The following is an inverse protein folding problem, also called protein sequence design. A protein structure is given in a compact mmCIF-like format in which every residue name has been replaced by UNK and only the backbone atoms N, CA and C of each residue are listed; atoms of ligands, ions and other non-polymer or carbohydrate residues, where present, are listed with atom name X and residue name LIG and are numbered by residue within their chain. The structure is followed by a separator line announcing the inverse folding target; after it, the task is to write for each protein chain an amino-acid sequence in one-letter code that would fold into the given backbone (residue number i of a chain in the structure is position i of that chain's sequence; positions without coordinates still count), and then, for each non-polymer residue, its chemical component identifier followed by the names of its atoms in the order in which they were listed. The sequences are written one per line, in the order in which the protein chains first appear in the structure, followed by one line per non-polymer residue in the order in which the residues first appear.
data_IF_046974152886
#
_entry.id   IF_046974152886
#
_cell.length_a   1.000
_cell.length_b   1.000
_cell.length_c   1.000
_cell.angle_alpha   90.00
_cell.angle_beta   90.00
_cell.angle_gamma   90.00
#
_symmetry.space_group_name_H-M   'P 1'
#
loop_
_entity.id
_entity.type
_entity.pdbx_description
1 polymer ?
#
# COMPACT_ATOMS: atom_id res chain seq x y z
N UNK A 1 11.67 -9.69 22.40
CA UNK A 1 11.30 -8.40 21.73
C UNK A 1 10.47 -9.77 20.72
N UNK A 2 11.25 -9.96 19.97
CA UNK A 2 10.63 -10.81 18.76
C UNK A 2 9.13 -11.53 18.73
N UNK A 3 9.65 -12.47 19.56
CA UNK A 3 8.40 -13.19 20.26
C UNK A 3 7.03 -12.03 20.31
N UNK A 4 7.28 -11.15 20.75
CA UNK A 4 6.28 -10.29 21.48
C UNK A 4 5.84 -9.64 20.26
N UNK A 5 6.36 -9.06 19.26
CA UNK A 5 6.12 -8.76 18.06
C UNK A 5 5.81 -8.85 17.31
N UNK A 6 5.81 -10.85 16.85
CA UNK A 6 5.47 -11.73 16.31
C UNK A 6 4.11 -12.01 16.44
N UNK A 7 3.79 -11.98 17.96
CA UNK A 7 2.55 -12.28 18.83
C UNK A 7 1.46 -11.25 18.82
N UNK A 8 1.44 -10.10 17.77
CA UNK A 8 0.99 -9.23 17.19
C UNK A 8 0.26 -9.48 15.66
N UNK A 9 0.90 -10.07 15.01
CA UNK A 9 1.01 -10.60 13.79
C UNK A 9 -0.01 -11.83 13.52
N UNK A 10 -1.00 -11.24 12.54
CA UNK A 10 -1.89 -12.64 12.66
C UNK A 10 -0.89 -13.43 11.50
N UNK A 11 -1.16 -14.82 11.32
CA UNK A 11 -1.15 -16.30 10.56
C UNK A 11 -0.94 -15.71 9.39
N UNK A 12 -1.76 -15.04 8.63
CA UNK A 12 -1.65 -14.50 7.00
C UNK A 12 -0.87 -13.61 6.93
N UNK A 13 0.25 -12.96 7.56
CA UNK A 13 1.15 -12.16 7.88
C UNK A 13 2.63 -12.81 7.18
N UNK A 14 2.33 -14.06 8.32
CA UNK A 14 3.53 -15.37 8.19
C UNK A 14 3.58 -16.20 6.62
N UNK A 15 2.27 -16.14 6.50
CA UNK A 15 1.95 -17.15 4.78
C UNK A 15 2.31 -16.43 3.88
N UNK A 16 2.58 -15.00 3.90
CA UNK A 16 2.42 -14.34 2.87
C UNK A 16 3.50 -13.80 2.66
N UNK A 17 4.15 -13.27 3.91
CA UNK A 17 5.70 -12.67 3.38
C UNK A 17 6.53 -13.40 3.08
N UNK A 18 7.87 -13.45 3.08
CA UNK A 18 9.10 -14.36 2.74
C UNK A 18 9.89 -14.12 3.96
N UNK A 19 10.44 -15.28 4.43
CA UNK A 19 11.59 -14.94 5.90
C UNK A 19 12.54 -13.92 5.55
N UNK A 20 12.96 -13.41 4.60
CA UNK A 20 13.75 -12.69 3.96
C UNK A 20 13.00 -11.04 4.63
N UNK A 21 12.07 -11.01 3.66
CA UNK A 21 10.77 -10.02 4.54
C UNK A 21 10.74 -9.85 5.43
N UNK A 22 9.98 -10.63 6.28
CA UNK A 22 9.70 -10.86 8.01
C UNK A 22 11.08 -10.50 8.90
N UNK A 23 12.14 -10.93 8.90
CA UNK A 23 13.52 -10.66 8.85
C UNK A 23 14.00 -8.75 8.59
N UNK A 24 13.48 -8.61 7.52
CA UNK A 24 14.07 -7.10 7.55
C UNK A 24 12.88 -6.23 8.21
N UNK A 25 11.97 -6.30 8.21
CA UNK A 25 10.48 -5.78 8.50
C UNK A 25 10.91 -5.86 10.20
N UNK A 26 10.62 -6.93 10.72
CA UNK A 26 10.71 -7.19 12.49
C UNK A 26 11.84 -6.12 12.69
N UNK A 27 13.49 -6.02 12.03
CA UNK A 27 14.38 -5.75 12.40
C UNK A 27 14.68 -4.07 12.52
N UNK A 28 13.61 -3.19 11.12
CA UNK A 28 13.03 -1.86 11.14
C UNK A 28 12.25 -1.87 12.45
N UNK A 29 11.11 -2.38 12.84
CA UNK A 29 10.31 -2.31 13.90
C UNK A 29 11.16 -2.34 15.30
N UNK A 30 11.89 -3.19 15.69
CA UNK A 30 12.68 -3.61 17.01
C UNK A 30 13.83 -2.35 16.72
N UNK A 31 14.55 -1.45 15.65
CA UNK A 31 15.52 -0.85 15.87
C UNK A 31 14.63 0.52 15.95
N UNK A 32 13.41 0.95 15.86
CA UNK A 32 12.56 2.22 15.77
C UNK A 32 12.07 2.11 17.50
N UNK A 33 12.12 1.97 18.76
CA UNK A 33 11.83 2.21 19.93
C UNK A 33 10.72 3.84 19.81
N UNK A 34 10.39 4.31 18.67
CA UNK A 34 9.30 5.44 18.67
C UNK A 34 8.01 5.07 18.29
N UNK A 35 6.72 5.51 19.03
CA UNK A 35 5.67 5.85 18.33
C UNK A 35 5.53 5.87 16.95
N UNK A 36 6.75 6.62 16.25
CA UNK A 36 6.80 7.44 15.28
C UNK A 36 6.20 6.13 13.66
N UNK A 37 5.93 6.94 12.62
CA UNK A 37 5.78 5.80 11.51
C UNK A 37 7.34 5.84 11.10
N UNK A 38 7.05 4.31 10.54
CA UNK A 38 8.33 3.54 9.65
C UNK A 38 8.12 3.34 8.38
N UNK A 39 8.92 4.62 7.60
CA UNK A 39 8.65 3.97 5.99
C UNK A 39 10.05 3.66 5.34
N UNK A 40 10.10 2.39 4.61
CA UNK A 40 11.38 2.05 4.35
C UNK A 40 11.14 1.89 2.76
N UNK A 41 12.18 2.32 2.29
CA UNK A 41 12.24 2.02 0.39
C UNK A 41 13.63 1.12 -0.08
N UNK A 42 13.31 0.11 -0.34
CA UNK A 42 14.34 -0.47 -1.32
C UNK A 42 13.76 -0.99 -2.68
N UNK A 43 15.06 -1.94 -3.30
CA UNK A 43 14.83 -2.92 -4.13
C UNK A 43 14.02 -4.09 -3.36
N UNK A 44 13.35 -4.75 -3.81
CA UNK A 44 12.52 -6.05 -3.99
C UNK A 44 13.05 -7.52 -4.21
N UNK A 45 13.54 -8.38 -3.20
CA UNK A 45 14.21 -9.31 -2.95
C UNK A 45 13.03 -10.22 -3.23
N UNK A 46 11.77 -9.92 -4.03
CA UNK A 46 10.76 -10.92 -3.58
C UNK A 46 11.06 -11.44 -5.36
N UNK A 47 11.03 -12.78 -5.97
CA UNK A 47 11.16 -12.69 -7.06
C UNK A 47 9.69 -13.15 -8.02
N UNK A 48 8.43 -12.70 -7.16
CA UNK A 48 7.90 -12.40 -7.91
C UNK A 48 7.26 -11.01 -8.10
N UNK A 49 8.09 -9.73 -7.88
CA UNK A 49 7.73 -8.70 -7.75
C UNK A 49 8.92 -8.09 -8.27
N UNK A 50 10.28 -9.00 -9.36
CA UNK A 50 11.62 -8.95 -9.53
C UNK A 50 11.40 -7.45 -10.22
N UNK A 51 12.35 -6.22 -10.35
CA UNK A 51 12.35 -5.27 -10.90
C UNK A 51 11.34 -4.04 -10.27
N UNK A 52 10.94 -4.36 -9.17
CA UNK A 52 9.89 -3.07 -8.32
C UNK A 52 10.92 -3.05 -6.96
N UNK A 53 10.34 -1.79 -7.02
CA UNK A 53 10.65 -0.80 -5.74
C UNK A 53 9.57 -1.43 -4.79
N UNK A 54 9.98 -1.57 -3.01
CA UNK A 54 9.34 -2.37 -2.36
C UNK A 54 8.91 -0.95 -1.02
N UNK A 55 7.97 -0.48 -0.89
CA UNK A 55 8.29 0.01 -0.03
C UNK A 55 7.13 -0.20 1.34
N UNK A 56 7.76 -0.19 2.56
CA UNK A 56 7.33 -0.92 3.84
C UNK A 56 7.12 0.49 4.55
N UNK A 57 5.83 0.00 5.07
CA UNK A 57 5.10 0.99 5.72
C UNK A 57 5.15 0.25 7.69
N UNK A 58 5.29 0.45 8.26
CA UNK A 58 4.56 0.30 9.84
C UNK A 58 4.14 2.40 10.25
N UNK A 59 2.28 2.31 10.42
CA UNK A 59 1.65 2.97 11.28
C UNK A 59 0.64 3.67 12.18
N UNK A 60 0.12 4.30 12.52
CA UNK A 60 -0.88 3.95 12.95
C UNK A 60 -2.22 3.35 12.35
N UNK A 61 -2.89 2.35 12.73
CA UNK A 61 -4.28 1.99 12.52
C UNK A 61 -4.94 3.12 11.88
N UNK A 62 -5.53 3.66 11.32
CA UNK A 62 -6.21 4.80 11.14
C UNK A 62 -7.20 4.84 10.03
N UNK A 63 -8.26 5.46 9.71
CA UNK A 63 -9.10 5.35 8.59
C UNK A 63 -8.21 6.27 7.49
N UNK A 64 -8.23 6.11 6.15
CA UNK A 64 -8.07 6.51 5.06
C UNK A 64 -6.79 6.39 4.87
N UNK A 65 -5.91 5.36 5.82
CA UNK A 65 -3.92 4.99 5.49
C UNK A 65 -4.16 4.58 3.58
N UNK A 66 -4.60 3.63 3.55
CA UNK A 66 -4.25 3.32 2.22
C UNK A 66 -4.63 4.34 1.10
N UNK A 67 -5.51 5.08 1.20
CA UNK A 67 -5.83 6.01 0.14
C UNK A 67 -5.09 7.00 -0.02
N UNK A 68 -4.75 7.41 1.63
CA UNK A 68 -3.69 8.57 1.84
C UNK A 68 -2.24 8.32 0.99
N UNK A 69 -1.36 6.81 1.47
CA UNK A 69 -0.23 5.89 0.47
C UNK A 69 -0.79 6.14 -0.76
N UNK A 70 -2.06 5.37 -0.86
CA UNK A 70 -2.07 5.28 -3.17
C UNK A 70 -1.78 6.55 -3.46
N UNK A 71 -2.71 7.87 -2.84
CA UNK A 71 -2.39 9.16 -3.31
C UNK A 71 -1.33 9.49 -3.45
N UNK A 72 0.11 9.76 -2.62
CA UNK A 72 0.72 10.32 -2.19
C UNK A 72 1.76 9.27 -3.79
N UNK A 73 1.76 7.84 -3.61
CA UNK A 73 2.46 7.35 -4.45
C UNK A 73 2.16 8.12 -6.26
N UNK A 74 0.50 7.83 -6.19
CA UNK A 74 0.39 8.72 -7.56
C UNK A 74 0.82 9.74 -7.91
N UNK A 75 0.59 10.60 -6.96
CA UNK A 75 1.30 12.42 -7.39
C UNK A 75 2.52 12.34 -7.85
N UNK A 76 3.27 11.16 -6.64
CA UNK A 76 4.67 10.93 -7.66
C UNK A 76 4.85 9.65 -9.20
N UNK A 77 3.96 9.75 -9.74
CA UNK A 77 3.92 8.82 -10.72
C UNK A 77 4.02 7.14 -10.63
N UNK A 78 4.34 6.96 -9.44
CA UNK A 78 4.27 6.12 -8.96
C UNK A 78 2.86 4.69 -9.72
N UNK A 79 3.42 3.48 -10.36
CA UNK A 79 2.32 2.81 -10.32
C UNK A 79 2.15 1.45 -9.04
N UNK A 80 1.27 1.40 -8.33
CA UNK A 80 0.96 0.46 -7.46
C UNK A 80 0.82 -1.27 -8.67
N UNK A 81 1.69 -2.05 -7.99
CA UNK A 81 1.80 -3.20 -8.49
C UNK A 81 0.90 -4.33 -7.83
N UNK A 82 1.35 -4.37 -6.54
CA UNK A 82 0.76 -4.93 -5.18
C UNK A 82 0.76 -4.57 -4.47
N UNK A 83 -0.10 -4.53 -3.19
CA UNK A 83 -0.44 -3.89 -1.94
C UNK A 83 -0.59 -5.25 -0.93
N UNK A 84 0.36 -5.28 0.36
CA UNK A 84 -0.32 -6.28 1.27
C UNK A 84 -0.29 -5.42 2.12
N UNK A 85 -1.83 -5.68 3.33
CA UNK A 85 -1.92 -4.70 4.48
C UNK A 85 -2.34 -5.98 5.83
N UNK A 86 -1.40 -5.25 6.53
CA UNK A 86 -1.86 -6.28 8.17
C UNK A 86 -2.32 -5.57 8.95
N UNK A 87 -3.13 -5.90 9.40
CA UNK A 87 -3.64 -4.69 10.81
C UNK A 87 -3.32 -5.76 12.24
N UNK A 88 -2.33 -5.12 12.86
CA UNK A 88 -1.82 -5.80 14.13
C UNK A 88 -3.20 -6.16 15.06
N UNK A 89 -3.42 -7.54 15.86
CA UNK A 89 -4.37 -7.40 16.24
C UNK A 89 -4.28 -6.92 17.69
N UNK A 90 -3.23 -6.32 18.31
CA UNK A 90 -3.23 -5.65 19.90
C UNK A 90 -2.51 -4.58 19.52
N UNK A 91 -1.80 -3.94 18.28
CA UNK A 91 -0.62 -3.13 18.85
C UNK A 91 -1.66 -1.47 17.96
N UNK A 92 -2.38 -1.39 17.39
CA UNK A 92 -3.20 -0.18 16.88
C UNK A 92 -2.33 0.24 15.84
N UNK A 93 -1.68 -0.82 15.12
CA UNK A 93 -0.31 -0.27 14.07
C UNK A 93 -1.04 -1.13 12.75
N UNK A 94 -1.18 -0.73 11.73
CA UNK A 94 -1.35 -1.19 10.39
C UNK A 94 0.49 -1.64 9.67
N UNK A 95 0.67 -2.90 9.21
CA UNK A 95 2.03 -3.02 8.53
C UNK A 95 1.94 -3.12 7.24
N UNK A 96 2.26 -2.54 6.22
CA UNK A 96 2.03 -2.75 4.79
C UNK A 96 3.06 -2.81 3.87
N UNK A 97 3.16 -3.57 2.91
CA UNK A 97 3.93 -3.42 1.93
C UNK A 97 3.38 -3.18 0.85
N UNK A 98 3.88 -2.31 0.02
CA UNK A 98 3.69 -1.42 -1.56
C UNK A 98 4.84 -2.12 -2.36
N UNK A 99 4.47 -2.71 -3.52
CA UNK A 99 5.18 -2.68 -4.64
C UNK A 99 5.38 -2.03 -5.84
N UNK A 100 6.05 -0.80 -5.98
CA UNK A 100 5.55 0.08 -6.87
C UNK A 100 6.58 0.04 -8.43
N UNK A 101 6.53 0.51 -9.68
CA UNK A 101 7.15 1.05 -10.62
C UNK A 101 7.12 2.26 -10.84
N UNK A 102 8.12 2.69 -11.32
CA UNK A 102 8.06 4.41 -12.16
C UNK A 102 7.49 4.06 -13.65
N UNK A 103 6.92 5.48 -14.02
CA UNK A 103 6.02 5.84 -15.44
C UNK A 103 6.47 5.12 -16.43
N UNK A 104 8.01 4.36 -16.82
CA UNK A 104 9.07 3.39 -17.24
C UNK A 104 8.62 2.16 -17.39
N UNK A 105 8.34 1.99 -16.52
CA UNK A 105 7.78 0.40 -15.66
C UNK A 105 9.57 -0.18 -15.21
N UNK A 106 10.22 0.84 -14.28
CA UNK A 106 11.22 0.69 -13.88
C UNK A 106 11.34 1.15 -12.08
N UNK A 107 12.16 -0.03 -11.30
CA UNK A 107 12.23 0.30 -10.03
C UNK A 107 13.01 1.72 -10.06
N UNK A 108 12.61 1.91 -8.48
CA UNK A 108 13.17 3.70 -8.59
C UNK A 108 14.30 3.57 -7.02
N UNK A 109 14.01 2.29 -6.77
CA UNK A 109 15.10 2.24 -5.13
C UNK A 109 16.60 2.76 -5.37
N UNK A 110 16.86 2.67 -6.59
CA UNK A 110 17.93 2.60 -7.32
C UNK A 110 18.79 4.18 -6.79
N UNK A 111 18.03 4.81 -7.19
CA UNK A 111 18.14 6.56 -7.02
C UNK A 111 17.89 6.95 -5.50
N UNK A 112 18.68 7.39 -4.73
CA UNK A 112 18.52 7.47 -3.19
C UNK A 112 17.74 8.78 -3.42
N UNK A 113 17.97 10.05 -4.05
CA UNK A 113 16.89 11.27 -4.17
C UNK A 113 15.38 10.65 -4.51
N UNK A 114 15.09 9.91 -5.65
CA UNK A 114 13.64 9.68 -5.24
C UNK A 114 13.49 8.99 -4.31
N UNK A 115 13.76 7.86 -3.81
CA UNK A 115 13.55 6.80 -2.31
C UNK A 115 13.58 7.97 -1.09
N UNK A 116 14.21 9.06 -1.01
CA UNK A 116 14.13 10.37 -0.16
C UNK A 116 12.45 10.89 -0.44
N UNK A 117 12.03 11.22 -1.88
CA UNK A 117 11.07 11.87 -2.09
C UNK A 117 10.14 11.10 -1.44
N UNK A 118 10.21 9.97 -1.87
CA UNK A 118 8.93 9.11 -1.74
C UNK A 118 8.48 9.27 -0.09
N UNK A 119 9.75 8.83 0.94
CA UNK A 119 9.89 8.65 2.17
C UNK A 119 9.21 10.04 2.57
N UNK A 120 9.56 10.87 2.00
CA UNK A 120 8.89 12.21 2.49
C UNK A 120 7.54 12.73 1.64
N UNK A 121 7.26 12.17 0.69
CA UNK A 121 5.82 12.86 0.38
C UNK A 121 4.52 11.78 1.37
N UNK A 122 5.18 10.07 1.76
CA UNK A 122 4.34 9.47 2.28
C UNK A 122 3.84 10.09 4.09
N UNK A 123 5.57 10.32 4.17
CA UNK A 123 5.14 11.08 5.90
C UNK A 123 4.20 12.49 6.07
N UNK A 124 4.12 13.37 4.50
CA UNK A 124 3.60 14.46 4.33
C UNK A 124 1.90 13.86 4.49
N UNK A 125 1.94 12.85 3.76
CA UNK A 125 0.15 12.72 3.39
C UNK A 125 -0.45 11.94 5.08
N UNK A 126 0.40 10.96 5.60
CA UNK A 126 0.42 10.13 6.31
C UNK A 126 -0.07 11.45 7.78
N UNK A 127 0.62 11.89 8.14
CA UNK A 127 0.21 13.21 8.92
C UNK A 127 -0.94 14.29 8.43
N UNK A 128 -1.56 13.92 7.59
CA UNK A 128 -3.31 14.84 7.22
C UNK A 128 -4.04 13.46 7.32
N UNK A 129 -3.78 12.48 7.27
CA UNK A 129 -4.58 11.20 6.95
C UNK A 129 -6.05 11.48 7.59
N UNK A 130 -5.92 12.22 8.83
CA UNK A 130 -7.00 11.69 10.39
C UNK A 130 -8.39 13.02 9.07
N UNK A 131 -7.63 14.09 8.58
CA UNK A 131 -8.18 15.23 8.25
C UNK A 131 -8.36 15.12 6.26
N UNK A 132 -8.68 13.88 5.88
CA UNK A 132 -8.23 13.55 4.74
C UNK A 132 -9.89 13.43 3.74
N UNK A 133 -10.22 14.51 3.64
CA UNK A 133 -11.70 14.46 3.37
C UNK A 133 -11.33 15.22 1.74
N UNK A 134 -9.93 15.51 1.16
CA UNK A 134 -9.76 15.76 -0.50
C UNK A 134 -8.74 15.41 -0.95
N UNK A 135 -9.45 13.82 -1.84
CA UNK A 135 -8.27 13.27 -2.98
C UNK A 135 -8.38 14.71 -3.89
N UNK A 136 -7.27 14.84 -4.01
CA UNK A 136 -7.21 16.00 -5.40
C UNK A 136 -6.69 14.94 -6.61
N UNK A 137 -7.97 14.86 -7.06
CA UNK A 137 -8.02 13.86 -8.30
C UNK A 137 -7.36 14.85 -9.51
N UNK A 138 -5.82 13.84 -10.02
CA UNK A 138 -5.42 14.62 -11.06
C UNK A 138 -6.19 14.14 -12.36
N UNK A 139 -6.10 15.47 -13.23
CA UNK A 139 -7.20 15.41 -14.50
C UNK A 139 -6.58 14.16 -15.75
N UNK A 140 -7.53 13.75 -15.76
CA UNK A 140 -7.78 12.77 -16.59
C UNK A 140 -6.99 12.59 -18.16
N UNK A 141 -5.65 12.52 -18.62
CA UNK A 141 -5.05 12.76 -20.04
C UNK A 141 -6.55 12.42 -20.82
N UNK A 142 -6.69 13.32 -21.85
CA UNK A 142 -7.69 13.54 -23.20
C UNK A 142 -8.08 11.99 -24.12
N UNK A 143 -6.52 11.78 -23.77
CA UNK A 143 -6.51 10.17 -24.71
C UNK A 143 -6.92 9.37 -23.89
N UNK A 144 -7.09 9.11 -22.76
CA UNK A 144 -7.63 7.99 -22.05
C UNK A 144 -9.24 8.33 -22.50
N UNK A 145 -9.62 9.50 -21.68
CA UNK A 145 -11.06 9.86 -22.59
C UNK A 145 -12.04 8.92 -24.03
N UNK A 146 -10.96 8.69 -25.17
CA UNK A 146 -11.10 7.99 -26.34
C UNK A 146 -11.75 6.54 -25.94
N UNK A 147 -11.33 5.71 -24.91
CA UNK A 147 -11.47 4.49 -24.74
C UNK A 147 -12.79 4.19 -23.51
N UNK A 148 -13.90 4.33 -24.57
CA UNK A 148 -15.48 3.92 -23.77
C UNK A 148 -15.17 2.33 -23.32
N UNK A 149 -14.34 1.59 -22.59
CA UNK A 149 -14.50 0.42 -21.89
C UNK A 149 -15.41 0.92 -20.55
N UNK A 150 -16.47 0.28 -20.62
CA UNK A 150 -17.37 0.23 -19.00
C UNK A 150 -16.64 -0.35 -18.19
N UNK A 151 -16.89 -0.22 -17.32
CA UNK A 151 -16.42 -0.16 -15.89
C UNK A 151 -17.51 -1.91 -15.45
N UNK A 152 -16.53 -2.75 -14.91
CA UNK A 152 -17.16 -4.07 -14.48
C UNK A 152 -16.63 -4.42 -13.41
N UNK A 153 -17.57 -4.87 -12.60
CA UNK A 153 -17.04 -4.95 -11.18
C UNK A 153 -17.50 -7.03 -10.94
N UNK A 154 -17.18 -7.44 -10.24
CA UNK A 154 -17.81 -8.75 -9.74
C UNK A 154 -17.36 -8.75 -8.16
N UNK A 155 -17.81 -9.69 -7.33
CA UNK A 155 -17.65 -9.73 -6.18
C UNK A 155 -18.12 -11.35 -5.86
N UNK A 156 -17.03 -11.87 -5.38
CA UNK A 156 -16.57 -13.60 -4.66
C UNK A 156 -16.32 -13.33 -3.78
N UNK A 157 -17.05 -14.35 -3.01
CA UNK A 157 -15.97 -15.41 -1.25
C UNK A 157 -15.59 -16.20 -1.48
N UNK A 158 -14.37 -15.67 -0.96
CA UNK A 158 -13.29 -17.35 -0.72
C UNK A 158 -13.85 -17.45 0.68
N UNK A 159 -14.44 -18.73 1.08
CA UNK A 159 -14.58 -19.45 2.38
C UNK A 159 -13.46 -19.84 2.90
N UNK A 160 -12.55 -19.70 2.27
CA UNK A 160 -11.30 -20.76 3.14
C UNK A 160 -10.89 -19.52 3.39
N UNK A 161 -10.50 -18.55 2.89
CA UNK A 161 -9.71 -17.62 3.84
C UNK A 161 -11.19 -16.06 4.36
N UNK A 162 -12.08 -16.85 4.30
CA UNK A 162 -12.79 -15.78 4.98
C UNK A 162 -12.94 -14.47 4.98
N UNK A 163 -12.83 -13.95 3.05
CA UNK A 163 -12.56 -12.88 2.68
C UNK A 163 -13.11 -12.84 1.55
N UNK A 164 -13.87 -11.47 1.14
CA UNK A 164 -14.56 -11.17 -0.22
C UNK A 164 -13.21 -10.83 -1.19
N UNK A 165 -13.34 -11.07 -2.47
CA UNK A 165 -12.79 -10.83 -3.55
C UNK A 165 -13.49 -9.61 -4.07
N UNK A 166 -13.29 -8.67 -4.52
CA UNK A 166 -13.38 -7.53 -5.21
C UNK A 166 -13.11 -7.34 -6.76
N UNK A 167 -13.24 -7.47 -7.72
CA UNK A 167 -12.52 -7.34 -9.00
C UNK A 167 -13.38 -6.33 -9.47
N UNK A 168 -12.68 -5.49 -10.08
CA UNK A 168 -12.71 -3.92 -11.08
C UNK A 168 -12.18 -4.13 -12.28
N UNK A 169 -12.81 -4.07 -13.74
CA UNK A 169 -12.29 -4.14 -14.75
C UNK A 169 -12.66 -2.77 -15.48
N UNK A 170 -11.94 -1.93 -15.01
CA UNK A 170 -11.78 0.09 -15.82
C UNK A 170 -10.80 0.13 -16.57
N UNK A 171 -10.96 1.56 -17.21
CA UNK A 171 -9.78 1.84 -17.89
C UNK A 171 -8.68 2.60 -16.29
N UNK A 172 -7.47 2.59 -16.84
CA UNK A 172 -6.43 2.60 -16.22
C UNK A 172 -7.13 4.86 -16.10
N UNK A 173 -6.72 4.96 -14.71
CA UNK A 173 -6.61 6.36 -14.56
C UNK A 173 -5.96 7.06 -13.05
N UNK A 174 -4.95 8.24 -13.13
CA UNK A 174 -4.68 8.83 -12.17
C UNK A 174 -5.41 8.69 -10.98
N UNK A 175 -5.22 8.18 -10.14
CA UNK A 175 -6.28 8.29 -8.57
C UNK A 175 -7.04 7.74 -8.10
N UNK A 176 -7.03 6.35 -9.47
CA UNK A 176 -8.02 5.06 -9.21
C UNK A 176 -8.08 5.05 -8.08
N UNK A 177 -6.52 4.39 -7.49
CA UNK A 177 -6.77 3.40 -6.30
C UNK A 177 -6.88 4.02 -5.01
N UNK A 178 -6.54 5.32 -5.20
CA UNK A 178 -7.05 6.19 -3.80
C UNK A 178 -8.27 6.47 -3.53
N UNK A 179 -9.35 6.40 -4.91
CA UNK A 179 -10.67 6.65 -4.83
C UNK A 179 -11.34 5.66 -4.06
N UNK A 180 -10.86 3.76 -5.27
CA UNK A 180 -11.10 3.13 -4.59
C UNK A 180 -10.96 2.71 -2.97
N UNK A 181 -10.13 2.96 -2.27
CA UNK A 181 -9.55 2.95 -1.20
C UNK A 181 -10.42 3.92 -0.44
N UNK A 182 -10.98 5.41 -0.89
CA UNK A 182 -11.80 6.13 0.23
C UNK A 182 -13.12 5.29 -0.38
N UNK A 183 -13.87 5.06 -1.33
CA UNK A 183 -14.74 4.10 -1.24
C UNK A 183 -14.94 3.35 0.34
N UNK A 184 -14.12 2.42 0.06
CA UNK A 184 -13.86 1.24 1.38
C UNK A 184 -13.83 2.04 2.50
N UNK A 185 -13.07 2.81 2.70
CA UNK A 185 -13.31 3.31 4.30
C UNK A 185 -14.48 4.46 4.48
N UNK A 186 -15.13 4.69 3.28
CA UNK A 186 -16.47 5.12 3.98
C UNK A 186 -17.82 4.20 4.10
N UNK A 187 -17.18 3.18 3.57
CA UNK A 187 -18.05 1.78 3.85
C UNK A 187 -17.49 1.06 4.87
N UNK A 188 -16.32 1.29 5.74
CA UNK A 188 -15.81 0.75 6.21
C UNK A 188 -15.52 -0.51 6.64
N UNK A 189 -15.10 -0.77 5.43
CA UNK A 189 -14.51 -1.89 4.81
C UNK A 189 -13.23 -2.15 4.68
N UNK A 190 -12.62 -3.12 5.17
CA UNK A 190 -10.93 -3.50 5.41
C UNK A 190 -10.43 -4.29 4.45
N UNK A 191 -9.45 -4.05 3.51
CA UNK A 191 -8.42 -4.04 2.79
C UNK A 191 -7.26 -4.40 2.92
N UNK A 192 -7.32 -5.57 2.91
CA UNK A 192 -6.07 -7.09 3.32
C UNK A 192 -5.37 -7.34 1.55
N UNK A 193 -5.23 -6.58 0.70
CA UNK A 193 -4.50 -7.40 -0.44
C UNK A 193 -5.17 -6.27 -1.52
N UNK A 194 -4.00 -5.64 -2.36
CA UNK A 194 -4.75 -4.81 -3.81
C UNK A 194 -3.58 -5.16 -5.02
N UNK A 195 -4.06 -5.36 -6.14
CA UNK A 195 -3.39 -5.67 -7.25
C UNK A 195 -3.97 -5.00 -8.29
#
# INVERSE_FOLDING_TARGET
KVQRLWGYLGDDYFLRESAQDITWQSAAILDHDSADDIILVRETTSRKHEGATEIFIRTRDRSNVFAAVASALDHLNLSIQDARIYNTERGGYTIDTFYVLDENNRPTADNPELSKNIEQALRAELALVDDYSNIISRRTPRQLKSFAIPTRTSISNDISSNTTVLEIICPDRPGLLALIARIFSRHHLQLNNAK
#
